data_IF_705438391281
#
_entry.id   IF_705438391281
#
_cell.length_a   1.000
_cell.length_b   1.000
_cell.length_c   1.000
_cell.angle_alpha   90.00
_cell.angle_beta   90.00
_cell.angle_gamma   90.00
#
_symmetry.space_group_name_H-M   'P 1'
#
loop_
_entity.id
_entity.type
_entity.pdbx_description
1 polymer ?
#
# COMPACT_ATOMS: atom_id res chain seq x y z
N UNK A 1 -18.62 -16.27 8.58
CA UNK A 1 -17.34 -15.60 7.86
C UNK A 1 -17.18 -15.65 6.58
N UNK A 2 -16.81 -14.56 5.50
CA UNK A 2 -16.77 -14.04 4.45
C UNK A 2 -15.43 -14.39 4.50
N UNK A 3 -14.87 -14.49 3.01
CA UNK A 3 -13.69 -15.26 2.86
C UNK A 3 -13.11 -13.40 2.25
N UNK A 4 -11.93 -13.44 3.27
CA UNK A 4 -11.11 -11.77 3.41
C UNK A 4 -9.98 -12.00 2.07
N UNK A 5 -10.31 -10.53 1.07
CA UNK A 5 -9.44 -10.85 0.48
C UNK A 5 -7.84 -9.97 1.36
N UNK A 6 -7.06 -10.37 1.31
CA UNK A 6 -5.62 -10.60 2.67
C UNK A 6 -4.71 -9.65 1.27
N UNK A 7 -3.94 -8.48 2.07
CA UNK A 7 -3.17 -7.61 1.27
C UNK A 7 -2.05 -7.67 2.20
N UNK A 8 -0.77 -8.37 2.18
CA UNK A 8 0.48 -8.52 2.69
C UNK A 8 1.51 -7.76 2.54
N UNK A 9 1.86 -7.31 3.38
CA UNK A 9 3.48 -6.18 3.29
C UNK A 9 4.46 -6.51 4.65
N UNK A 10 5.77 -6.96 4.02
CA UNK A 10 6.93 -6.97 5.45
C UNK A 10 8.35 -6.66 4.34
N UNK A 11 9.29 -6.88 5.31
CA UNK A 11 10.03 -6.33 4.70
C UNK A 11 11.13 -7.28 4.65
N UNK A 12 12.26 -7.44 3.64
CA UNK A 12 12.78 -7.85 2.77
C UNK A 12 13.63 -9.27 2.62
N UNK A 13 13.39 -9.95 3.97
CA UNK A 13 13.65 -11.05 4.00
C UNK A 13 12.62 -12.27 4.63
N UNK A 14 11.54 -11.82 5.14
CA UNK A 14 10.41 -12.26 5.51
C UNK A 14 9.71 -12.91 4.12
N UNK A 15 9.83 -12.52 2.64
CA UNK A 15 8.82 -12.74 1.75
C UNK A 15 8.99 -13.89 1.11
N UNK A 16 10.03 -14.67 0.97
CA UNK A 16 9.80 -15.82 0.71
C UNK A 16 9.17 -17.34 1.49
N UNK A 17 9.35 -16.99 2.87
CA UNK A 17 8.46 -17.25 4.00
C UNK A 17 7.00 -16.96 3.28
N UNK A 18 6.80 -15.77 3.97
CA UNK A 18 5.63 -14.95 3.61
C UNK A 18 4.65 -15.57 2.41
N UNK A 19 5.39 -15.52 1.26
CA UNK A 19 5.23 -16.11 -0.29
C UNK A 19 4.23 -17.27 0.05
N UNK A 20 5.42 -18.56 0.56
CA UNK A 20 5.14 -19.95 0.46
C UNK A 20 4.02 -19.86 1.37
N UNK A 21 3.48 -19.55 2.91
CA UNK A 21 2.30 -19.26 3.18
C UNK A 21 1.39 -18.82 2.40
N UNK A 22 1.43 -17.73 2.12
CA UNK A 22 0.32 -17.29 1.22
C UNK A 22 -0.39 -17.87 -0.26
N UNK A 23 1.04 -18.68 -0.83
CA UNK A 23 0.88 -19.61 -1.94
C UNK A 23 -0.13 -20.72 -1.55
N UNK A 24 -0.02 -21.22 -0.03
CA UNK A 24 -0.55 -22.83 0.52
C UNK A 24 -1.86 -22.35 0.88
N UNK A 25 -2.17 -21.01 1.33
CA UNK A 25 -3.49 -20.65 1.66
C UNK A 25 -4.47 -20.15 0.57
N UNK A 26 -4.03 -20.00 -0.65
CA UNK A 26 -4.46 -19.74 -1.87
C UNK A 26 -4.80 -21.39 -2.13
N UNK A 27 -4.35 -22.17 -1.86
CA UNK A 27 -4.22 -23.46 -2.27
C UNK A 27 -5.62 -24.62 -1.54
N UNK A 28 -5.41 -23.72 -0.36
CA UNK A 28 -6.78 -24.46 0.57
C UNK A 28 -7.53 -23.62 0.27
N UNK A 29 -7.96 -22.23 -0.29
CA UNK A 29 -9.02 -21.52 -0.60
C UNK A 29 -9.21 -20.89 -1.79
N UNK A 30 -9.52 -22.21 -3.00
CA UNK A 30 -9.82 -21.82 -3.98
C UNK A 30 -10.76 -20.62 -4.38
N UNK A 31 -11.44 -19.92 -3.52
CA UNK A 31 -12.39 -18.57 -3.65
C UNK A 31 -11.38 -17.31 -2.98
N UNK A 32 -10.28 -17.74 -2.65
CA UNK A 32 -9.45 -16.48 -2.26
C UNK A 32 -8.69 -15.64 -3.44
N UNK A 33 -9.57 -14.28 -3.38
CA UNK A 33 -8.69 -13.63 -4.67
C UNK A 33 -7.95 -12.85 -4.00
N UNK A 34 -6.64 -13.04 -4.60
CA UNK A 34 -5.15 -12.11 -3.55
C UNK A 34 -4.94 -10.88 -4.57
N UNK A 35 -5.19 -9.46 -4.05
CA UNK A 35 -5.02 -8.47 -4.47
C UNK A 35 -3.61 -7.60 -3.90
N UNK A 36 -3.18 -8.19 -4.94
CA UNK A 36 -1.37 -7.81 -4.78
C UNK A 36 -1.43 -5.48 -5.28
N UNK A 37 -1.06 -4.81 -4.29
CA UNK A 37 -1.05 -3.75 -4.90
C UNK A 37 -0.09 -3.55 -5.46
N UNK A 38 0.60 -2.69 -6.40
CA UNK A 38 1.24 -2.13 -7.42
C UNK A 38 2.89 -2.15 -6.12
N UNK A 39 3.97 -2.77 -6.93
CA UNK A 39 5.03 -2.80 -6.19
C UNK A 39 5.30 -1.29 -6.11
N UNK A 40 5.58 -0.65 -4.72
CA UNK A 40 6.32 0.58 -4.10
C UNK A 40 5.21 1.90 -5.00
N UNK A 41 3.98 1.38 -4.89
CA UNK A 41 3.05 2.50 -4.88
C UNK A 41 1.93 2.41 -3.61
N UNK A 42 2.30 3.69 -2.43
CA UNK A 42 1.56 3.75 -0.93
C UNK A 42 0.11 3.72 -1.63
N UNK A 43 -0.47 4.57 -2.74
CA UNK A 43 -1.44 5.17 -3.03
C UNK A 43 -2.57 4.04 -3.33
N UNK A 44 -2.22 2.57 -3.87
CA UNK A 44 -3.12 1.55 -4.00
C UNK A 44 -3.19 1.17 -2.71
N UNK A 45 -2.69 1.06 -1.66
CA UNK A 45 -3.33 0.88 -0.32
C UNK A 45 -3.49 1.70 0.90
N UNK A 46 -4.14 2.60 0.29
CA UNK A 46 -4.29 4.34 1.30
C UNK A 46 -5.12 4.01 2.49
N UNK A 47 -6.38 3.25 2.03
CA UNK A 47 -7.13 2.36 2.93
C UNK A 47 -6.45 1.93 4.29
N UNK A 48 -5.86 0.99 4.51
CA UNK A 48 -4.64 0.27 5.37
C UNK A 48 -3.90 1.32 6.18
N UNK A 49 -3.07 2.25 5.12
CA UNK A 49 -1.94 3.32 5.94
C UNK A 49 -3.24 4.10 6.25
N UNK A 50 -4.01 4.40 5.98
CA UNK A 50 -4.89 5.65 6.51
C UNK A 50 -5.66 5.07 8.38
N UNK A 51 -6.11 3.45 8.10
CA UNK A 51 -6.55 3.06 9.11
C UNK A 51 -5.22 2.59 10.01
N UNK A 52 -4.33 2.55 9.87
CA UNK A 52 -3.04 2.32 10.41
C UNK A 52 -2.59 3.40 11.65
N UNK A 53 -3.03 4.41 10.66
CA UNK A 53 -2.72 6.08 11.23
C UNK A 53 -3.45 6.21 12.39
N UNK A 54 -5.02 6.45 12.07
CA UNK A 54 -6.22 5.92 12.98
C UNK A 54 -5.86 5.38 14.04
N UNK A 55 -5.20 4.09 14.52
CA UNK A 55 -5.09 3.24 15.44
C UNK A 55 -4.07 3.36 16.29
N UNK A 56 -2.76 3.65 15.20
CA UNK A 56 -1.61 4.61 16.28
C UNK A 56 -2.06 6.03 16.98
N UNK A 57 -2.84 6.56 16.71
CA UNK A 57 -3.08 7.94 17.22
C UNK A 57 -4.04 7.24 18.39
N UNK A 58 -5.12 6.73 17.99
CA UNK A 58 -6.17 6.30 19.36
C UNK A 58 -5.23 5.12 20.30
N UNK A 59 -4.24 4.77 19.61
CA UNK A 59 -2.95 3.98 21.15
C UNK A 59 -2.72 5.19 21.67
N UNK A 60 -1.87 5.47 21.01
CA UNK A 60 -1.32 6.54 21.96
C UNK A 60 -2.23 7.79 22.82
N UNK A 61 -3.03 8.22 22.63
CA UNK A 61 -4.15 8.60 23.32
C UNK A 61 -4.54 7.79 24.37
N UNK A 62 -4.64 6.17 24.39
CA UNK A 62 -5.10 5.54 25.20
C UNK A 62 -3.83 5.33 25.79
N UNK A 63 -2.98 4.85 25.20
CA UNK A 63 -1.71 4.67 26.57
C UNK A 63 -1.40 5.44 27.45
N UNK A 64 -1.58 6.86 27.13
CA UNK A 64 -1.77 8.48 27.72
C UNK A 64 -2.37 8.34 28.67
N UNK A 65 -3.74 8.16 28.32
CA UNK A 65 -4.11 8.24 29.39
C UNK A 65 -4.57 7.04 30.41
N UNK A 66 -4.24 5.91 30.31
CA UNK A 66 -3.99 4.60 30.94
C UNK A 66 -3.00 4.87 31.69
N UNK A 67 -2.18 5.95 31.22
CA UNK A 67 -0.42 5.58 32.39
C UNK A 67 0.29 4.71 31.75
N UNK A 68 0.07 3.48 30.58
CA UNK A 68 0.71 2.29 30.29
C UNK A 68 1.47 2.24 28.63
N UNK A 69 2.62 1.43 28.62
CA UNK A 69 2.60 1.49 27.79
C UNK A 69 2.14 -0.07 26.59
N UNK A 70 1.67 -0.39 27.69
CA UNK A 70 0.95 -1.89 27.03
C UNK A 70 0.33 -1.81 25.95
N UNK A 71 0.20 -1.26 24.83
CA UNK A 71 -0.21 -1.38 23.32
C UNK A 71 -0.82 -2.55 23.41
N UNK A 72 -0.20 -4.08 23.43
CA UNK A 72 -0.86 -5.13 22.78
C UNK A 72 -1.96 -5.35 23.77
N UNK A 73 -2.58 -4.47 25.12
CA UNK A 73 -3.73 -4.83 25.77
C UNK A 73 -4.50 -3.96 25.28
N UNK A 74 -3.83 -2.59 25.09
CA UNK A 74 -4.70 -1.58 24.16
C UNK A 74 -5.22 -1.14 23.10
N UNK A 75 -5.00 -2.23 22.63
CA UNK A 75 -5.47 -2.82 21.07
C UNK A 75 -6.72 -3.39 20.59
N UNK A 76 -6.86 -3.72 21.72
CA UNK A 76 -8.09 -4.79 21.83
C UNK A 76 -9.34 -3.48 22.15
N UNK A 77 -9.10 -2.65 23.21
CA UNK A 77 -10.36 -1.21 23.33
C UNK A 77 -10.20 -0.09 22.06
N UNK A 78 -8.96 -0.31 21.71
CA UNK A 78 -9.11 0.46 20.39
C UNK A 78 -9.90 -0.07 19.21
N UNK A 79 -9.33 -1.42 19.25
CA UNK A 79 -10.45 -1.80 17.96
C UNK A 79 -11.79 -1.91 18.30
N UNK A 80 -12.41 -2.19 19.35
CA UNK A 80 -13.41 -1.89 19.73
C UNK A 80 -13.99 -0.65 19.47
N UNK A 81 -13.66 -0.05 20.27
CA UNK A 81 -13.91 1.52 19.96
C UNK A 81 -14.10 2.23 18.72
N UNK A 82 -13.28 1.91 17.53
CA UNK A 82 -13.15 1.86 16.22
C UNK A 82 -14.38 0.85 15.83
N UNK A 83 -14.85 -0.05 15.77
CA UNK A 83 -15.89 -0.63 15.16
C UNK A 83 -17.06 -0.71 16.03
N UNK A 84 -17.25 0.62 16.91
CA UNK A 84 -18.40 0.76 17.36
C UNK A 84 -19.00 2.07 17.59
N UNK A 85 -18.01 3.23 17.04
CA UNK A 85 -18.13 4.00 16.23
C UNK A 85 -18.74 4.66 14.64
N UNK A 86 -19.26 5.41 14.75
CA UNK A 86 -20.29 5.90 13.41
C UNK A 86 -18.75 6.37 12.50
N UNK A 87 -18.96 6.02 11.66
CA UNK A 87 -17.60 6.22 10.17
C UNK A 87 -18.56 7.04 9.30
N UNK A 88 -18.15 7.94 9.57
CA UNK A 88 -18.44 9.28 8.46
C UNK A 88 -18.60 8.83 7.10
N UNK A 89 -18.15 8.53 6.92
CA UNK A 89 -18.16 7.99 5.25
C UNK A 89 -19.58 7.19 5.06
N UNK A 90 -19.30 6.10 5.90
CA UNK A 90 -20.83 4.84 5.86
C UNK A 90 -22.08 5.36 6.33
N UNK A 91 -22.24 6.03 7.20
CA UNK A 91 -23.12 7.05 8.39
C UNK A 91 -22.87 5.79 9.15
N UNK A 92 -22.74 5.01 9.43
CA UNK A 92 -22.99 3.80 10.56
C UNK A 92 -21.61 3.12 10.99
N UNK A 93 -22.01 2.72 11.85
CA UNK A 93 -20.53 1.67 12.36
C UNK A 93 -20.40 0.47 11.84
N UNK A 94 -18.71 -0.13 11.36
CA UNK A 94 -18.33 -0.64 11.18
C UNK A 94 -18.64 -2.52 11.70
N UNK A 95 -19.24 -1.95 13.43
CA UNK A 95 -19.69 -3.74 13.65
C UNK A 95 -21.53 -3.65 13.13
N UNK A 96 -22.25 -2.48 12.89
CA UNK A 96 -24.09 -2.74 12.52
C UNK A 96 -23.65 -3.31 11.11
N UNK A 97 -22.35 -2.78 10.22
CA UNK A 97 -22.43 -3.11 8.81
C UNK A 97 -22.00 -4.68 8.51
N UNK A 98 -20.83 -5.29 9.55
CA UNK A 98 -20.82 -6.51 9.79
C UNK A 98 -21.69 -7.29 10.26
N UNK A 99 -22.18 -7.27 11.17
CA UNK A 99 -23.41 -8.09 12.09
C UNK A 99 -24.81 -7.69 11.60
N UNK A 100 -25.02 -6.89 11.61
CA UNK A 100 -26.39 -6.20 11.14
C UNK A 100 -27.27 -6.24 12.24
N UNK A 101 -26.52 -5.78 13.43
CA UNK A 101 -26.85 -5.52 14.68
C UNK A 101 -25.90 -4.37 15.67
N UNK A 102 -27.22 -3.58 16.24
CA UNK A 102 -26.07 -2.41 16.99
C UNK A 102 -25.19 -3.03 17.87
N UNK A 103 -23.82 -2.40 18.12
CA UNK A 103 -23.00 -3.02 18.94
C UNK A 103 -23.40 -2.30 20.41
N UNK A 104 -23.40 -3.74 21.10
CA UNK A 104 -24.04 -3.84 22.78
C UNK A 104 -22.92 -2.85 23.42
N UNK A 105 -22.99 -1.93 23.65
CA UNK A 105 -22.02 -0.76 24.51
C UNK A 105 -22.75 -1.28 26.24
N UNK A 106 -21.96 -1.74 27.18
CA UNK A 106 -22.06 -1.95 28.84
C UNK A 106 -23.08 -2.94 29.50
N UNK A 107 -23.86 -2.11 30.45
CA UNK A 107 -25.16 -3.03 31.16
C UNK A 107 -26.26 -2.04 30.39
N UNK A 108 -26.41 -1.19 29.83
CA UNK A 108 -27.70 -0.34 29.52
C UNK A 108 -28.06 -0.81 27.96
N UNK A 109 -27.17 -1.55 27.47
CA UNK A 109 -27.07 -2.17 26.06
C UNK A 109 -27.03 -3.85 26.05
N UNK A 110 -27.60 -4.24 27.29
CA UNK A 110 -27.97 -5.55 27.54
C UNK A 110 -30.08 -5.44 27.17
N UNK A 111 -30.01 -6.99 26.38
CA UNK A 111 -31.41 -6.68 26.32
C UNK A 111 -32.35 -6.67 26.75
N UNK A 112 -31.94 -6.16 28.21
CA UNK A 112 -32.31 -6.45 29.51
C UNK A 112 -32.93 -5.10 29.23
N UNK A 113 -34.33 -4.82 29.73
CA UNK A 113 -35.15 -3.92 30.41
C UNK A 113 -34.60 -3.17 31.50
N UNK A 114 -34.55 -1.82 31.55
CA UNK A 114 -34.06 -1.35 32.91
C UNK A 114 -34.39 -1.61 34.54
N UNK A 115 -35.89 -1.99 34.44
CA UNK A 115 -36.64 -2.29 35.65
C UNK A 115 -36.17 -3.88 36.05
N UNK A 116 -35.26 -4.89 35.08
CA UNK A 116 -34.40 -5.62 35.50
C UNK A 116 -33.67 -6.00 36.20
N UNK A 117 -32.85 -4.93 35.80
CA UNK A 117 -31.32 -4.63 36.10
C UNK A 117 -31.30 -4.18 37.63
N UNK A 118 -32.73 -3.59 38.30
CA UNK A 118 -32.76 -3.14 39.45
C UNK A 118 -32.59 -4.65 40.39
N UNK A 119 -32.93 -5.36 40.11
CA UNK A 119 -33.22 -6.95 40.85
C UNK A 119 -32.16 -7.90 40.45
N UNK A 120 -31.61 -7.66 39.78
CA UNK A 120 -30.11 -8.59 39.70
C UNK A 120 -28.90 -8.70 40.93
N UNK A 121 -28.94 -9.53 41.40
CA UNK A 121 -28.32 -9.73 42.51
C UNK A 121 -26.67 -10.51 42.92
N UNK A 122 -26.93 -11.36 41.45
CA UNK A 122 -25.86 -12.73 41.58
C UNK A 122 -25.95 -12.93 39.90
N UNK A 123 -25.01 -13.71 39.56
CA UNK A 123 -24.23 -13.85 38.29
C UNK A 123 -25.34 -15.11 37.61
N UNK A 124 -25.75 -15.59 38.45
CA UNK A 124 -26.72 -17.29 38.77
C UNK A 124 -28.05 -16.86 37.80
N UNK A 125 -28.33 -15.53 38.32
CA UNK A 125 -29.71 -14.81 37.98
C UNK A 125 -29.54 -13.83 36.41
N UNK A 126 -28.35 -13.83 36.23
CA UNK A 126 -28.11 -13.16 34.86
C UNK A 126 -28.27 -14.23 33.90
N UNK A 127 -27.71 -15.34 34.19
CA UNK A 127 -27.02 -16.59 33.33
C UNK A 127 -28.70 -16.93 33.18
N UNK A 128 -30.05 -16.78 34.25
CA UNK A 128 -31.28 -17.32 33.61
C UNK A 128 -31.98 -16.18 33.33
N UNK A 129 -31.91 -15.19 33.29
CA UNK A 129 -32.83 -13.92 32.24
C UNK A 129 -32.04 -14.32 31.19
N UNK A 130 -31.02 -14.03 30.60
CA UNK A 130 -29.76 -14.51 29.49
C UNK A 130 -30.57 -15.74 28.33
N UNK A 131 -30.95 -17.09 29.27
CA UNK A 131 -31.09 -18.27 28.69
C UNK A 131 -33.02 -18.03 28.36
N UNK A 132 -33.29 -17.07 29.05
CA UNK A 132 -35.13 -16.83 28.65
C UNK A 132 -35.44 -15.88 27.91
N UNK A 133 -34.29 -15.07 26.99
CA UNK A 133 -34.64 -13.97 26.47
C UNK A 133 -33.61 -14.57 24.97
N UNK A 134 -34.37 -15.96 24.26
CA UNK A 134 -33.64 -16.39 23.26
C UNK A 134 -34.61 -15.69 21.91
N UNK A 135 -35.32 -15.16 22.05
CA UNK A 135 -36.14 -14.00 21.20
C UNK A 135 -35.76 -12.68 21.32
N UNK A 136 -35.39 -12.06 21.62
CA UNK A 136 -34.59 -10.41 22.01
C UNK A 136 -33.61 -9.85 21.15
N UNK A 137 -32.87 -10.78 20.67
CA UNK A 137 -32.05 -10.23 19.88
C UNK A 137 -31.89 -9.95 18.05
N UNK A 138 -33.04 -9.66 17.64
CA UNK A 138 -33.53 -8.89 16.20
C UNK A 138 -32.05 -8.50 15.27
N UNK A 139 -31.74 -9.70 15.20
CA UNK A 139 -30.98 -10.46 13.42
C UNK A 139 -32.01 -9.19 12.55
N UNK A 140 -31.10 -8.28 12.50
CA UNK A 140 -31.46 -7.15 11.16
C UNK A 140 -31.80 -8.46 10.00
N UNK A 141 -32.80 -8.44 9.43
CA UNK A 141 -33.51 -9.33 8.42
C UNK A 141 -32.43 -9.72 7.67
N UNK A 142 -32.23 -10.64 6.85
CA UNK A 142 -31.12 -10.39 5.40
C UNK A 142 -31.58 -9.44 4.24
N UNK A 143 -32.58 -8.51 3.99
CA UNK A 143 -33.12 -7.43 3.10
C UNK A 143 -32.41 -6.41 3.53
N UNK A 144 -32.62 -5.84 5.12
CA UNK A 144 -32.25 -5.00 6.03
C UNK A 144 -30.70 -4.97 6.14
N UNK A 145 -29.85 -5.71 6.14
CA UNK A 145 -28.15 -6.20 6.04
C UNK A 145 -27.75 -5.93 4.73
N UNK A 146 -28.11 -6.39 3.34
CA UNK A 146 -27.85 -6.22 2.29
C UNK A 146 -27.90 -4.88 2.05
N UNK A 147 -28.83 -4.08 2.30
CA UNK A 147 -29.21 -3.06 2.20
C UNK A 147 -28.08 -1.94 2.95
N UNK A 148 -28.02 -2.35 4.06
CA UNK A 148 -26.88 -1.15 5.18
C UNK A 148 -25.36 -1.88 4.26
N UNK A 149 -25.27 -2.58 3.57
CA UNK A 149 -24.09 -2.94 2.94
C UNK A 149 -23.80 -2.52 1.52
N UNK A 150 -25.02 -1.96 0.99
CA UNK A 150 -24.97 -1.21 -0.51
C UNK A 150 -25.01 0.29 -0.10
N UNK A 151 -25.85 0.66 0.94
CA UNK A 151 -25.26 2.09 1.63
C UNK A 151 -23.36 2.31 1.82
N UNK A 152 -23.01 1.25 2.46
CA UNK A 152 -21.72 1.72 2.78
C UNK A 152 -20.36 1.73 1.47
N UNK A 153 -21.03 0.36 0.52
CA UNK A 153 -20.34 0.62 -0.52
C UNK A 153 -20.33 2.10 -1.35
N UNK A 154 -21.71 2.07 -1.65
CA UNK A 154 -21.72 3.63 -2.37
C UNK A 154 -21.29 5.12 -1.74
N UNK A 155 -20.93 4.93 -0.18
CA UNK A 155 -20.01 5.68 0.57
C UNK A 155 -18.92 5.67 0.51
N UNK A 156 -18.20 4.70 0.54
CA UNK A 156 -17.13 4.47 -0.09
C UNK A 156 -16.86 4.89 -1.27
N UNK A 157 -17.47 4.62 -2.27
CA UNK A 157 -16.92 4.99 -3.82
C UNK A 157 -17.68 6.46 -3.82
N UNK A 158 -18.42 7.31 -3.19
CA UNK A 158 -18.39 8.32 -3.24
C UNK A 158 -17.24 9.82 -2.98
N UNK A 159 -16.71 9.10 -2.19
CA UNK A 159 -15.55 9.57 -1.00
C UNK A 159 -14.35 8.87 -1.52
N UNK A 160 -14.00 7.81 -2.67
CA UNK A 160 -13.04 7.57 -3.61
C UNK A 160 -13.39 8.59 -4.84
N UNK A 161 -14.32 8.96 -5.36
CA UNK A 161 -14.47 9.71 -6.53
C UNK A 161 -13.94 11.35 -6.10
N UNK A 162 -14.39 11.56 -4.63
CA UNK A 162 -13.73 12.85 -4.47
C UNK A 162 -13.20 13.14 -3.86
N UNK A 163 -11.71 12.12 -3.71
CA UNK A 163 -10.29 11.87 -3.48
C UNK A 163 -9.89 11.72 -5.21
N UNK A 164 -10.40 11.33 -5.97
CA UNK A 164 -9.77 11.24 -7.51
C UNK A 164 -10.31 12.86 -8.36
N UNK A 165 -11.78 13.39 -7.76
CA UNK A 165 -12.08 14.52 -8.53
C UNK A 165 -10.61 15.86 -8.44
N UNK A 166 -9.63 15.91 -7.52
CA UNK A 166 -9.04 17.04 -7.84
C UNK A 166 -8.19 16.21 -8.79
N UNK A 167 -7.45 15.32 -8.66
CA UNK A 167 -6.46 14.64 -9.33
C UNK A 167 -6.68 14.71 -10.82
N UNK A 168 -7.79 14.61 -11.20
CA UNK A 168 -8.53 14.17 -12.73
C UNK A 168 -8.61 15.55 -13.47
N UNK A 169 -8.87 16.71 -12.31
CA UNK A 169 -8.73 17.66 -13.00
C UNK A 169 -7.32 18.60 -12.91
N UNK A 170 -6.82 18.23 -12.24
CA UNK A 170 -5.41 18.35 -12.17
C UNK A 170 -4.40 17.89 -13.12
N UNK A 171 -4.82 16.76 -13.64
CA UNK A 171 -3.71 15.85 -14.26
C UNK A 171 -4.12 16.02 -15.98
N UNK A 172 -3.83 16.54 -16.70
CA UNK A 172 -4.17 16.79 -18.03
C UNK A 172 -3.71 15.27 -18.30
N UNK A 173 -4.83 15.03 -19.27
CA UNK A 173 -4.63 13.80 -20.10
C UNK A 173 -3.72 13.89 -21.20
N UNK A 174 -2.88 12.67 -20.98
CA UNK A 174 -1.80 12.70 -21.86
C UNK A 174 -2.12 12.04 -23.09
N UNK A 175 -1.76 12.44 -24.60
CA UNK A 175 -1.89 11.56 -25.76
C UNK A 175 -0.58 10.61 -26.14
N UNK A 176 -0.40 9.91 -27.11
CA UNK A 176 0.29 9.18 -27.61
C UNK A 176 1.27 9.97 -28.46
N UNK A 177 2.41 9.77 -28.09
CA UNK A 177 3.54 10.95 -28.68
C UNK A 177 3.99 12.17 -27.51
N UNK A 178 2.79 12.37 -26.43
CA UNK A 178 3.14 13.56 -25.44
C UNK A 178 4.59 13.47 -25.16
N UNK A 179 5.50 14.17 -24.50
CA UNK A 179 6.36 14.57 -23.79
C UNK A 179 5.99 14.46 -22.24
N UNK A 180 6.52 13.64 -21.11
CA UNK A 180 6.32 13.93 -19.74
C UNK A 180 7.71 14.10 -18.99
N UNK A 181 7.60 14.58 -17.54
CA UNK A 181 8.77 13.94 -16.85
C UNK A 181 7.82 12.93 -15.76
N UNK A 182 8.62 12.05 -15.80
CA UNK A 182 8.09 10.82 -14.86
C UNK A 182 8.94 10.89 -13.49
N UNK A 183 8.09 11.16 -11.96
CA UNK A 183 9.01 10.72 -10.97
C UNK A 183 9.23 9.71 -10.62
N UNK A 184 10.46 9.56 -10.56
CA UNK A 184 11.43 8.37 -9.96
C UNK A 184 11.18 8.15 -8.27
N UNK A 185 10.70 6.68 -8.23
CA UNK A 185 10.83 6.75 -6.70
C UNK A 185 11.96 6.75 -5.98
N UNK A 186 12.00 6.86 -4.83
CA UNK A 186 13.90 7.30 -4.23
C UNK A 186 14.68 5.79 -4.52
N UNK A 187 13.78 4.48 -3.82
CA UNK A 187 14.09 3.49 -4.05
C UNK A 187 14.86 3.34 -5.38
N UNK A 188 14.40 4.01 -6.59
CA UNK A 188 14.99 3.51 -8.26
C UNK A 188 16.13 4.39 -8.51
N UNK A 189 16.14 5.42 -7.37
CA UNK A 189 17.46 6.42 -8.25
C UNK A 189 18.36 6.73 -7.18
N UNK A 190 19.50 6.50 -7.28
CA UNK A 190 20.95 6.99 -6.27
C UNK A 190 20.75 8.17 -6.52
N UNK A 191 21.49 8.60 -5.12
CA UNK A 191 21.54 10.00 -4.85
C UNK A 191 21.88 11.29 -5.59
N UNK A 192 22.73 10.81 -6.61
CA UNK A 192 23.26 11.74 -8.02
C UNK A 192 22.12 11.31 -9.18
N UNK A 193 21.42 10.76 -9.54
CA UNK A 193 20.11 10.06 -10.07
C UNK A 193 19.14 11.37 -9.93
N UNK A 194 18.56 11.96 -11.15
CA UNK A 194 17.54 12.74 -10.82
C UNK A 194 16.11 12.23 -10.89
N UNK A 195 15.24 13.11 -10.21
CA UNK A 195 13.92 12.30 -9.43
C UNK A 195 13.44 12.40 -10.88
N UNK A 196 13.67 13.44 -11.82
CA UNK A 196 12.48 13.40 -12.77
C UNK A 196 13.19 12.77 -14.06
N UNK A 197 12.70 11.78 -14.70
CA UNK A 197 13.29 11.18 -16.08
C UNK A 197 12.49 11.80 -17.23
N UNK A 198 12.35 12.18 -18.14
CA UNK A 198 11.80 12.60 -19.37
C UNK A 198 11.60 11.32 -19.96
N UNK A 199 10.33 11.27 -20.55
CA UNK A 199 9.98 10.63 -21.21
C UNK A 199 8.78 11.00 -22.61
N UNK A 200 8.34 9.91 -23.37
CA UNK A 200 7.47 9.83 -24.03
C UNK A 200 6.48 8.84 -24.08
N UNK A 201 4.86 9.17 -24.40
CA UNK A 201 4.18 8.62 -24.37
C UNK A 201 3.85 7.02 -25.63
N UNK A 202 3.93 6.18 -25.37
CA UNK A 202 3.93 5.01 -26.53
C UNK A 202 2.75 4.59 -26.40
N UNK A 203 2.21 4.26 -25.36
CA UNK A 203 1.09 3.49 -25.39
C UNK A 203 -0.08 4.15 -24.09
N UNK A 204 -1.41 3.89 -24.63
CA UNK A 204 -2.22 4.21 -23.30
C UNK A 204 -3.31 3.18 -23.50
N UNK A 205 -3.62 2.39 -22.41
CA UNK A 205 -4.46 2.20 -22.49
C UNK A 205 -5.64 2.41 -20.43
N UNK A 206 -6.85 2.59 -21.05
CA UNK A 206 -7.62 3.72 -20.07
C UNK A 206 -6.94 4.79 -19.25
N UNK A 207 -6.54 4.07 -18.39
CA UNK A 207 -5.71 5.21 -17.52
C UNK A 207 -4.11 4.78 -17.41
N UNK A 208 -3.53 3.78 -17.60
CA UNK A 208 -2.44 3.54 -17.90
C UNK A 208 -2.03 4.36 -19.56
N UNK A 209 -0.70 4.49 -18.41
CA UNK A 209 0.56 4.80 -19.76
C UNK A 209 1.43 3.92 -20.02
N UNK A 210 2.03 3.59 -20.59
CA UNK A 210 3.57 2.91 -21.36
C UNK A 210 4.36 4.29 -21.83
N UNK A 211 5.01 4.07 -21.19
CA UNK A 211 6.51 5.17 -21.68
C UNK A 211 7.55 4.74 -21.82
N UNK A 212 8.60 5.45 -22.83
CA UNK A 212 9.82 5.01 -23.44
C UNK A 212 10.64 6.42 -22.86
N UNK A 213 11.85 5.93 -23.04
CA UNK A 213 13.28 7.30 -22.92
C UNK A 213 13.87 6.90 -23.96
N UNK A 214 14.92 7.55 -24.46
CA UNK A 214 16.13 7.67 -25.15
C UNK A 214 17.02 6.62 -25.06
N UNK A 215 17.07 5.41 -23.56
CA UNK A 215 17.58 4.54 -23.76
C UNK A 215 16.95 3.23 -24.02
N UNK A 216 15.50 3.48 -23.92
CA UNK A 216 14.63 2.35 -24.22
C UNK A 216 13.06 2.45 -23.57
N UNK A 217 12.35 1.41 -24.00
CA UNK A 217 10.99 1.04 -23.42
C UNK A 217 10.93 0.84 -21.74
N UNK A 218 9.79 1.02 -21.10
CA UNK A 218 9.92 0.70 -19.53
C UNK A 218 8.83 -0.11 -19.76
N UNK A 219 9.27 -1.29 -19.04
CA UNK A 219 7.92 -2.25 -19.15
C UNK A 219 7.02 -2.10 -17.86
N UNK A 220 7.34 -1.13 -17.02
CA UNK A 220 6.04 -1.07 -15.89
C UNK A 220 5.16 0.03 -16.72
N UNK A 221 3.70 -0.21 -16.40
CA UNK A 221 2.95 0.88 -17.11
C UNK A 221 2.61 2.36 -15.76
N UNK A 222 2.37 3.04 -16.29
CA UNK A 222 2.48 4.06 -14.89
C UNK A 222 0.75 5.10 -15.06
N UNK A 223 0.37 5.64 -13.83
CA UNK A 223 -0.92 6.31 -14.23
C UNK A 223 -0.06 8.27 -14.37
N UNK A 224 -1.30 9.00 -14.83
CA UNK A 224 -0.96 10.51 -15.55
C UNK A 224 -0.44 11.31 -14.02
N UNK A 225 -0.76 10.64 -12.76
CA UNK A 225 -0.26 10.89 -11.31
C UNK A 225 1.17 10.77 -11.26
N UNK A 226 1.75 9.84 -11.74
CA UNK A 226 3.11 9.84 -12.16
C UNK A 226 3.94 10.61 -12.79
N UNK A 227 3.44 11.32 -13.46
CA UNK A 227 3.88 12.39 -15.16
C UNK A 227 3.54 13.62 -14.60
N UNK A 228 4.51 14.20 -14.83
CA UNK A 228 4.11 15.38 -15.47
C UNK A 228 4.34 16.12 -16.70
N UNK A 229 3.49 16.64 -17.82
CA UNK A 229 3.67 16.81 -19.11
C UNK A 229 4.37 17.90 -19.28
N UNK A 230 5.43 17.85 -20.58
CA UNK A 230 6.25 18.84 -20.64
C UNK A 230 5.97 19.30 -22.10
N UNK A 231 5.71 20.63 -22.24
CA UNK A 231 4.97 21.03 -23.44
C UNK A 231 5.61 21.29 -24.67
N UNK A 232 7.05 21.02 -24.61
CA UNK A 232 8.00 20.89 -25.49
C UNK A 232 8.58 19.43 -25.89
N UNK A 233 7.91 18.93 -27.39
CA UNK A 233 8.47 18.00 -27.98
C UNK A 233 10.30 18.24 -28.03
N UNK A 234 10.27 17.17 -26.75
CA UNK A 234 11.95 16.81 -26.84
C UNK A 234 12.42 15.20 -26.85
N UNK A 235 11.53 14.70 -27.25
CA UNK A 235 11.57 13.22 -27.59
C UNK A 235 10.72 12.67 -28.44
N UNK A 236 10.86 11.87 -29.71
CA UNK A 236 9.99 11.89 -30.34
C UNK A 236 9.53 10.17 -30.38
N UNK A 237 8.18 9.25 -30.42
CA UNK A 237 8.26 7.78 -30.04
C UNK A 237 8.95 7.02 -31.14
N UNK A 238 9.63 7.80 -32.04
CA UNK A 238 10.63 6.57 -33.25
C UNK A 238 11.78 6.75 -32.73
N UNK A 239 12.40 8.09 -31.80
CA UNK A 239 13.60 8.04 -30.92
C UNK A 239 14.18 7.10 -29.95
N UNK A 240 12.90 6.41 -29.53
CA UNK A 240 13.12 5.33 -28.68
C UNK A 240 13.43 3.92 -29.10
N UNK A 241 14.71 3.57 -28.47
CA UNK A 241 15.17 2.17 -29.23
C UNK A 241 13.70 0.75 -28.34
N UNK A 242 13.71 -0.19 -29.49
CA UNK A 242 13.07 -1.09 -29.21
C UNK A 242 13.29 -2.07 -28.28
N UNK A 243 14.06 -1.60 -26.80
CA UNK A 243 14.73 -2.54 -25.94
C UNK A 243 14.07 -2.63 -24.81
N UNK A 244 13.34 -3.25 -24.07
CA UNK A 244 12.68 -3.24 -22.82
C UNK A 244 13.88 -3.25 -21.48
N UNK A 245 13.52 -2.37 -20.77
CA UNK A 245 14.20 -2.28 -19.57
C UNK A 245 13.29 -1.76 -18.12
N UNK A 246 13.59 -2.39 -17.15
CA UNK A 246 13.22 -1.79 -15.92
C UNK A 246 13.62 -0.52 -15.73
N UNK A 247 12.63 0.54 -15.13
CA UNK A 247 12.71 1.87 -14.57
C UNK A 247 14.12 2.10 -13.71
N UNK A 248 14.52 1.49 -12.72
CA UNK A 248 15.91 1.93 -12.20
C UNK A 248 17.23 1.79 -13.56
N UNK A 249 16.72 0.41 -14.42
CA UNK A 249 18.22 0.98 -15.65
C UNK A 249 18.21 2.37 -16.21
N UNK A 250 16.55 2.53 -16.95
CA UNK A 250 16.93 3.41 -17.87
C UNK A 250 17.36 5.05 -16.62
N UNK A 251 17.16 4.88 -15.65
CA UNK A 251 17.59 6.40 -14.35
C UNK A 251 18.82 6.68 -14.62
N UNK A 252 19.65 4.77 -14.36
CA UNK A 252 21.04 4.70 -14.04
C UNK A 252 21.67 4.70 -15.51
N UNK A 253 21.39 4.72 -16.80
CA UNK A 253 21.69 4.84 -18.04
C UNK A 253 21.53 6.40 -18.38
N UNK A 254 20.09 7.13 -18.04
CA UNK A 254 20.04 8.68 -18.30
C UNK A 254 21.21 9.41 -17.39
N UNK A 255 21.26 9.14 -16.14
CA UNK A 255 22.36 9.83 -15.08
C UNK A 255 23.68 9.90 -16.02
N UNK A 256 24.05 8.28 -16.63
CA UNK A 256 25.66 7.73 -16.21
C UNK A 256 26.06 7.58 -15.12
N UNK A 257 24.92 7.16 -14.45
CA UNK A 257 25.20 6.08 -13.04
C UNK A 257 26.50 6.51 -12.45
N UNK A 258 25.94 7.41 -11.15
CA UNK A 258 27.12 7.72 -10.44
C UNK A 258 26.90 6.83 -8.90
N UNK A 259 27.53 5.59 -9.12
CA UNK A 259 28.36 4.43 -8.60
C UNK A 259 30.18 5.04 -9.15
N UNK A 260 30.86 5.31 -8.48
CA UNK A 260 32.18 4.98 -8.43
C UNK A 260 32.50 3.53 -8.48
N UNK A 261 32.55 2.95 -9.48
CA UNK A 261 32.78 1.00 -9.72
C UNK A 261 34.05 1.06 -8.62
N UNK A 262 33.47 0.68 -7.74
CA UNK A 262 34.89 -0.22 -6.99
C UNK A 262 34.97 -1.51 -7.53
N UNK A 263 36.37 -2.14 -7.27
CA UNK A 263 36.77 -3.12 -7.03
C UNK A 263 36.63 -3.73 -5.71
N UNK A 264 36.14 -5.37 -5.57
CA UNK A 264 36.69 -5.55 -4.13
C UNK A 264 37.96 -6.71 -4.37
N UNK A 265 38.62 -5.92 -5.40
CA UNK A 265 40.05 -6.94 -5.61
C UNK A 265 40.67 -6.50 -4.72
N UNK A 266 41.82 -7.63 -4.09
CA UNK A 266 42.60 -7.85 -3.32
C UNK A 266 44.05 -7.85 -3.86
N UNK A 267 44.25 -8.02 -5.22
CA UNK A 267 45.29 -8.36 -5.76
C UNK A 267 45.08 -6.83 -7.17
N UNK A 268 46.15 -7.18 -7.95
CA UNK A 268 46.17 -6.53 -9.23
C UNK A 268 44.82 -6.99 -9.56
N UNK A 269 44.70 -4.95 -10.81
CA UNK A 269 43.22 -5.66 -11.19
C UNK A 269 43.70 -5.82 -13.28
N UNK A 270 43.67 -6.64 -13.28
CA UNK A 270 44.13 -6.89 -14.65
C UNK A 270 43.82 -7.97 -15.72
N UNK A 271 42.62 -8.30 -15.11
CA UNK A 271 41.60 -9.24 -15.51
C UNK A 271 40.42 -8.90 -15.58
N UNK A 272 39.23 -9.51 -16.38
CA UNK A 272 38.03 -9.20 -16.34
C UNK A 272 37.29 -10.01 -15.40
N UNK A 273 38.43 -9.90 -14.23
CA UNK A 273 37.36 -10.47 -12.58
C UNK A 273 37.12 -9.35 -12.04
N UNK A 274 38.07 -8.04 -12.43
CA UNK A 274 38.17 -6.95 -11.60
C UNK A 274 36.42 -6.12 -12.58
N UNK A 275 35.79 -5.54 -11.65
CA UNK A 275 34.53 -5.03 -12.05
C UNK A 275 35.00 -3.77 -12.70
N UNK A 276 36.33 -2.95 -12.47
CA UNK A 276 36.38 -2.03 -13.21
C UNK A 276 37.08 -2.37 -14.84
N UNK A 277 37.71 -3.08 -14.55
CA UNK A 277 38.51 -3.71 -15.94
C UNK A 277 37.26 -4.36 -16.94
N UNK A 278 36.31 -4.70 -16.73
CA UNK A 278 35.08 -5.12 -16.76
C UNK A 278 34.31 -4.38 -18.06
N UNK A 279 34.03 -3.57 -17.24
CA UNK A 279 33.85 -1.72 -17.66
C UNK A 279 34.32 -0.83 -18.04
N UNK A 280 35.68 -1.32 -18.49
CA UNK A 280 36.43 -0.40 -19.23
C UNK A 280 36.81 0.82 -18.68
N UNK A 281 36.83 0.88 -17.16
CA UNK A 281 37.28 2.14 -16.13
C UNK A 281 38.42 1.42 -15.65
N UNK A 282 39.27 2.97 -15.03
CA UNK A 282 40.26 3.09 -14.02
C UNK A 282 39.62 2.96 -12.80
N UNK A 283 40.70 2.03 -12.16
CA UNK A 283 40.65 1.55 -11.18
C UNK A 283 41.05 3.51 -10.19
N UNK A 284 40.61 3.74 -9.38
CA UNK A 284 40.99 5.16 -8.39
C UNK A 284 41.68 4.53 -7.16
N UNK A 285 41.97 5.43 -6.50
CA UNK A 285 42.25 5.47 -5.07
C UNK A 285 41.21 4.76 -4.07
N UNK A 286 39.80 4.88 -3.85
CA UNK A 286 39.19 4.36 -3.55
C UNK A 286 38.54 2.64 -3.62
N UNK A 287 38.96 2.42 -5.10
CA UNK A 287 38.95 0.89 -4.94
C UNK A 287 40.35 0.16 -4.53
N UNK A 288 41.78 0.68 -4.21
CA UNK A 288 42.63 0.10 -2.79
C UNK A 288 43.51 1.21 -2.48
N UNK A 289 42.78 1.88 -1.08
CA UNK A 289 43.40 2.49 -0.12
C UNK A 289 44.52 2.05 0.34
N UNK A 290 45.93 2.77 -0.12
CA UNK A 290 46.92 2.13 0.73
C UNK A 290 47.76 1.06 -0.63
N UNK A 291 47.40 0.34 -1.60
CA UNK A 291 47.94 -0.98 -2.11
C UNK A 291 48.16 -0.01 -3.73
N UNK A 292 49.55 -0.51 -4.72
CA UNK A 292 49.44 -0.39 -6.13
C UNK A 292 48.24 -1.17 -6.73
N UNK A 293 47.99 -0.47 -7.55
CA UNK A 293 47.13 -1.36 -8.76
C UNK A 293 47.79 -1.23 -10.51
N UNK A 294 47.83 -1.93 -11.48
CA UNK A 294 48.03 -1.98 -12.43
C UNK A 294 46.92 -1.51 -13.81
N UNK A 295 45.59 -1.21 -13.52
CA UNK A 295 44.29 -0.50 -13.56
C UNK A 295 44.56 0.46 -13.46
N UNK A 296 45.32 1.46 -13.55
CA UNK A 296 45.15 3.10 -13.25
C UNK A 296 44.73 3.85 -14.15
#
# INVERSE_FOLDING_TARGET
MGTPALHPTPPDNGRKFVNAVISELSTLWPELKLVTGRPRHPQSQGAVERLNGVIQDKLKIWMHENMTSKWSVGVHFVQWQINISEHETIKTSPFKVMFGIEPKVGQASTVIPPNMLVNIRTEEYLDTILQNEAEVGGLMEAPQFAEARQLAAAGQEKNALRMTRRAIHLLSALEVGDNATLKVPEFDHGPSDSKNLLVVVLQRDEDLYQVGCREGRITTWYTAADMDPVKEKLLTPDEVPDVEMALRTAVTRYTGGQGYVKCACKTNCTTSRCSCTKKLLKCNSRCHPGRSCSNI
#
